data_IF_379059876633
#
_entry.id   IF_379059876633
#
_cell.length_a   1.000
_cell.length_b   1.000
_cell.length_c   1.000
_cell.angle_alpha   90.00
_cell.angle_beta   90.00
_cell.angle_gamma   90.00
#
_symmetry.space_group_name_H-M   'P 1'
#
loop_
_entity.id
_entity.type
_entity.pdbx_description
1 polymer ?
#
# COMPACT_ATOMS: atom_id res chain seq x y z
N UNK A 1 -15.36 -2.15 -32.82
CA UNK A 1 -15.23 -3.41 -32.46
C UNK A 1 -15.26 -3.38 -30.66
N UNK A 2 -16.54 -4.06 -30.42
CA UNK A 2 -16.92 -3.02 -28.68
C UNK A 2 -15.45 -4.03 -28.18
N UNK A 3 -14.89 -3.44 -27.05
CA UNK A 3 -13.83 -4.08 -26.79
C UNK A 3 -14.82 -5.17 -25.40
N UNK A 4 -14.58 -5.87 -24.93
CA UNK A 4 -14.98 -7.07 -24.12
C UNK A 4 -14.87 -6.12 -22.71
N UNK A 5 -16.25 -6.08 -21.88
CA UNK A 5 -16.38 -5.48 -20.79
C UNK A 5 -15.59 -6.06 -19.94
N UNK A 6 -14.78 -5.52 -19.10
CA UNK A 6 -13.54 -6.25 -18.03
C UNK A 6 -14.48 -6.27 -16.39
N UNK A 7 -15.55 -6.14 -16.68
CA UNK A 7 -16.49 -6.45 -15.47
C UNK A 7 -15.96 -8.16 -14.55
N UNK A 8 -15.98 -7.90 -13.29
CA UNK A 8 -15.29 -9.04 -13.16
C UNK A 8 -16.65 -9.82 -12.75
N UNK A 9 -17.89 -10.04 -13.14
CA UNK A 9 -19.06 -10.87 -13.67
C UNK A 9 -18.72 -11.28 -15.03
N UNK A 10 -18.04 -10.70 -15.88
CA UNK A 10 -17.80 -10.72 -17.17
C UNK A 10 -16.88 -11.68 -17.64
N UNK A 11 -15.66 -12.03 -16.22
CA UNK A 11 -14.40 -12.61 -16.45
C UNK A 11 -14.72 -13.97 -16.05
N UNK A 12 -15.85 -14.19 -15.34
CA UNK A 12 -15.70 -15.85 -14.65
C UNK A 12 -17.01 -15.94 -13.28
N UNK A 13 -17.82 -16.56 -13.77
CA UNK A 13 -18.87 -17.13 -12.67
C UNK A 13 -18.56 -16.72 -10.91
N UNK A 14 -19.34 -16.59 -9.71
CA UNK A 14 -19.25 -15.76 -9.07
C UNK A 14 -18.31 -17.37 -8.08
N UNK A 15 -18.71 -17.93 -8.31
CA UNK A 15 -18.26 -19.53 -7.42
C UNK A 15 -16.83 -19.65 -7.89
N UNK A 16 -16.44 -19.17 -9.14
CA UNK A 16 -14.59 -19.32 -10.09
C UNK A 16 -13.72 -18.51 -8.89
N UNK A 17 -12.84 -19.34 -8.81
CA UNK A 17 -11.57 -18.51 -8.14
C UNK A 17 -11.13 -17.22 -8.80
N UNK A 18 -10.95 -17.19 -9.64
CA UNK A 18 -10.50 -15.66 -11.10
C UNK A 18 -11.58 -14.44 -10.40
N UNK A 19 -12.69 -14.93 -10.18
CA UNK A 19 -13.99 -14.01 -9.42
C UNK A 19 -13.47 -13.65 -8.06
N UNK A 20 -13.74 -14.69 -7.34
CA UNK A 20 -12.89 -14.32 -6.00
C UNK A 20 -11.92 -13.74 -5.70
N UNK A 21 -11.06 -13.88 -6.23
CA UNK A 21 -9.56 -13.36 -6.25
C UNK A 21 -9.41 -11.69 -6.76
N UNK A 22 -10.32 -11.25 -8.01
CA UNK A 22 -10.94 -10.16 -8.17
C UNK A 22 -11.29 -9.24 -7.37
N UNK A 23 -12.58 -9.52 -6.35
CA UNK A 23 -13.30 -9.31 -5.28
C UNK A 23 -12.52 -9.13 -4.08
N UNK A 24 -11.62 -10.37 -4.12
CA UNK A 24 -10.88 -9.87 -2.42
C UNK A 24 -9.76 -8.81 -2.97
N UNK A 25 -9.33 -8.65 -4.39
CA UNK A 25 -8.18 -7.49 -4.53
C UNK A 25 -8.95 -6.06 -4.00
N UNK A 26 -10.49 -6.06 -4.85
CA UNK A 26 -11.64 -5.11 -4.61
C UNK A 26 -11.49 -4.75 -3.03
N UNK A 27 -11.87 -5.42 -2.38
CA UNK A 27 -11.74 -5.35 -1.00
C UNK A 27 -10.96 -5.07 -0.42
N UNK A 28 -9.24 -5.72 -0.19
CA UNK A 28 -7.99 -4.90 -0.31
C UNK A 28 -8.16 -3.24 -0.59
N UNK A 29 -8.57 -2.73 -1.57
CA UNK A 29 -8.34 -1.52 -2.40
C UNK A 29 -9.31 -0.85 -1.56
N UNK A 30 -10.30 -1.19 -1.15
CA UNK A 30 -10.90 -0.32 -0.62
C UNK A 30 -10.74 -0.16 1.07
N UNK A 31 -10.26 -1.34 1.96
CA UNK A 31 -9.59 -1.18 2.57
C UNK A 31 -7.97 -0.41 3.02
N UNK A 32 -7.37 -0.03 1.60
CA UNK A 32 -6.42 0.33 1.75
C UNK A 32 -6.59 1.65 1.68
N UNK A 33 -8.06 2.37 1.64
CA UNK A 33 -8.39 3.70 0.74
C UNK A 33 -7.98 4.90 2.14
N UNK A 34 -7.27 5.11 2.94
CA UNK A 34 -7.26 6.10 3.85
C UNK A 34 -5.62 6.04 3.34
N UNK A 35 -4.79 4.84 3.70
CA UNK A 35 -3.60 4.95 2.70
C UNK A 35 -3.39 5.51 1.04
N UNK A 36 -4.45 4.93 0.41
CA UNK A 36 -4.45 5.64 -1.05
C UNK A 36 -4.64 7.05 -1.04
N UNK A 37 -6.04 7.14 -0.12
CA UNK A 37 -6.00 8.78 -0.31
C UNK A 37 -5.26 9.81 0.55
N UNK A 38 -4.33 9.12 1.62
CA UNK A 38 -3.18 9.94 1.99
C UNK A 38 -2.11 10.30 0.97
N UNK A 39 -1.96 9.39 -0.13
CA UNK A 39 -0.55 9.28 -1.04
C UNK A 39 -1.34 10.30 -1.70
N UNK A 40 -2.62 10.48 -2.26
CA UNK A 40 -3.21 11.64 -3.28
C UNK A 40 -2.99 12.76 -2.74
N UNK A 41 -3.09 13.51 -1.45
CA UNK A 41 -2.98 14.41 -0.48
C UNK A 41 -1.10 14.29 -0.58
N UNK A 42 -0.17 13.63 -0.55
CA UNK A 42 1.12 13.67 -0.84
C UNK A 42 1.06 14.12 -2.41
N UNK A 43 0.83 13.92 -3.10
CA UNK A 43 0.90 14.09 -4.64
C UNK A 43 0.74 15.53 -4.63
N UNK A 44 -0.55 16.29 -4.19
CA UNK A 44 -0.76 17.48 -4.45
C UNK A 44 -0.33 18.27 -3.74
N UNK A 45 -0.02 17.93 -2.23
CA UNK A 45 0.99 19.33 -1.32
C UNK A 45 2.63 18.68 -1.41
N UNK A 46 3.00 17.78 -1.67
CA UNK A 46 4.30 16.95 -1.57
C UNK A 46 5.43 16.81 -3.36
N UNK A 47 4.56 16.92 -4.49
CA UNK A 47 4.85 16.41 -5.46
C UNK A 47 5.05 15.09 -5.20
N UNK A 48 4.78 14.12 -4.93
CA UNK A 48 4.75 12.64 -4.79
C UNK A 48 4.60 11.88 -5.89
N UNK A 49 4.61 10.45 -5.82
CA UNK A 49 4.36 9.64 -7.16
C UNK A 49 4.13 8.87 -6.52
N UNK A 50 3.04 8.28 -6.68
CA UNK A 50 2.19 7.04 -5.97
C UNK A 50 3.10 5.30 -6.36
N UNK A 51 3.18 5.61 -7.69
CA UNK A 51 3.97 4.16 -8.07
C UNK A 51 5.50 4.39 -8.55
N UNK A 52 6.91 4.14 -7.94
CA UNK A 52 7.51 4.54 -8.29
C UNK A 52 9.09 3.13 -7.97
N UNK A 53 9.82 3.59 -9.17
CA UNK A 53 10.40 2.51 -9.31
C UNK A 53 11.65 2.82 -7.93
N UNK A 54 12.10 1.48 -7.55
CA UNK A 54 12.82 0.94 -6.53
C UNK A 54 14.18 2.21 -6.41
N UNK A 55 14.69 2.29 -7.40
CA UNK A 55 15.53 3.08 -7.25
C UNK A 55 15.47 4.69 -7.03
N UNK A 56 14.45 5.02 -7.15
CA UNK A 56 14.04 6.41 -6.42
C UNK A 56 13.88 6.54 -4.48
N UNK A 57 13.76 4.93 -4.40
CA UNK A 57 13.77 5.11 -2.33
C UNK A 57 15.09 4.50 -1.82
N UNK A 58 15.76 3.52 -3.11
CA UNK A 58 16.77 3.25 -2.85
C UNK A 58 18.07 3.04 -3.49
N UNK A 59 18.66 4.44 -3.67
CA UNK A 59 19.34 4.69 -4.92
C UNK A 59 20.84 4.47 -4.12
N UNK A 60 21.11 3.84 -2.75
CA UNK A 60 22.23 3.57 -2.53
C UNK A 60 22.02 1.74 -2.58
N UNK A 61 21.34 1.61 -3.30
CA UNK A 61 21.36 -0.04 -3.64
C UNK A 61 21.98 -0.45 -4.73
N UNK A 62 23.05 -0.79 -5.34
CA UNK A 62 23.11 -0.70 -6.93
C UNK A 62 22.39 -2.70 -7.79
N UNK A 63 21.93 -3.08 -6.63
CA UNK A 63 20.99 -4.03 -7.52
C UNK A 63 19.98 -3.50 -8.09
N UNK A 64 19.26 -2.26 -7.04
CA UNK A 64 18.20 -2.02 -7.86
C UNK A 64 17.82 -1.58 -9.29
N UNK A 65 18.73 -0.90 -9.43
CA UNK A 65 18.65 -0.08 -10.82
C UNK A 65 18.02 -0.87 -12.30
N UNK A 66 18.60 -2.11 -12.14
CA UNK A 66 17.77 -2.92 -13.45
C UNK A 66 16.10 -3.76 -12.99
N UNK A 67 16.05 -3.48 -12.08
CA UNK A 67 14.90 -4.15 -11.41
C UNK A 67 13.37 -3.19 -11.98
N UNK A 68 12.68 -4.24 -12.94
CA UNK A 68 11.74 -3.62 -14.43
C UNK A 68 10.52 -3.62 -13.01
N UNK A 69 10.26 -5.67 -12.27
CA UNK A 69 8.87 -5.84 -12.40
C UNK A 69 8.55 -5.68 -10.77
N UNK A 70 9.40 -5.00 -9.81
CA UNK A 70 9.04 -4.30 -8.61
C UNK A 70 9.31 -2.97 -7.98
N UNK A 71 8.08 -2.58 -7.87
CA UNK A 71 8.17 -1.24 -7.38
C UNK A 71 7.30 -0.89 -6.10
N UNK A 72 7.70 0.65 -5.57
CA UNK A 72 7.08 0.91 -4.42
C UNK A 72 5.50 1.52 -4.81
N UNK A 73 4.11 1.20 -4.23
CA UNK A 73 3.34 1.35 -4.34
C UNK A 73 2.79 2.10 -2.77
N UNK A 74 3.27 3.68 -2.65
CA UNK A 74 3.41 4.58 -1.85
C UNK A 74 4.32 4.00 -0.94
N UNK A 75 4.98 4.82 0.58
CA UNK A 75 5.92 4.45 1.05
C UNK A 75 5.72 2.97 1.92
N UNK A 76 5.07 2.50 1.59
CA UNK A 76 4.84 1.31 2.63
C UNK A 76 4.76 -0.17 2.20
N UNK A 77 4.10 -0.10 1.04
CA UNK A 77 4.36 -1.23 0.16
C UNK A 77 4.82 -1.45 -1.02
N UNK A 78 5.86 -2.60 -1.08
CA UNK A 78 6.29 -3.11 -2.36
C UNK A 78 5.71 -4.13 -2.98
N UNK A 79 4.98 -3.93 -4.54
CA UNK A 79 4.53 -4.46 -5.35
C UNK A 79 5.55 -5.23 -5.94
N UNK A 80 5.09 -7.07 -5.96
CA UNK A 80 6.29 -8.09 -7.05
C UNK A 80 5.40 -8.67 -7.64
N UNK A 81 4.17 -8.15 -8.94
CA UNK A 81 3.56 -8.84 -9.90
C UNK A 81 3.98 -10.24 -10.48
N UNK A 82 3.82 -11.33 -10.54
CA UNK A 82 4.41 -12.49 -11.65
C UNK A 82 3.66 -12.07 -13.48
N UNK A 83 4.54 -11.58 -14.17
CA UNK A 83 4.67 -11.38 -15.79
C UNK A 83 4.95 -12.75 -16.31
N UNK A 84 4.97 -13.81 -15.83
CA UNK A 84 5.29 -14.96 -16.31
C UNK A 84 4.18 -15.98 -16.66
N UNK A 85 3.93 -16.33 -17.69
CA UNK A 85 2.71 -17.70 -17.56
C UNK A 85 2.98 -18.86 -17.04
N UNK A 86 1.74 -19.40 -15.64
CA UNK A 86 1.86 -20.57 -15.10
C UNK A 86 3.03 -20.49 -14.28
N UNK A 87 3.60 -19.49 -13.72
CA UNK A 87 4.49 -18.92 -12.34
C UNK A 87 3.79 -18.77 -11.31
N UNK A 88 4.05 -19.59 -10.17
CA UNK A 88 3.18 -19.79 -8.75
C UNK A 88 4.58 -19.18 -7.81
N UNK A 89 5.88 -18.82 -8.19
CA UNK A 89 6.78 -18.11 -7.57
C UNK A 89 7.62 -17.18 -8.11
N UNK A 90 7.64 -15.97 -7.96
CA UNK A 90 8.98 -15.58 -8.47
C UNK A 90 10.33 -14.96 -6.91
N UNK A 91 11.71 -14.59 -8.36
CA UNK A 91 12.62 -14.21 -7.06
C UNK A 91 12.32 -12.72 -7.24
N UNK A 92 12.53 -11.95 -5.80
CA UNK A 92 12.05 -10.97 -5.32
C UNK A 92 13.18 -10.52 -4.70
N UNK A 93 13.97 -9.30 -5.39
CA UNK A 93 14.88 -8.88 -4.00
C UNK A 93 14.54 -7.70 -3.13
N UNK A 94 14.97 -8.24 -2.09
CA UNK A 94 14.39 -7.32 -1.22
C UNK A 94 15.79 -6.16 -0.63
N UNK A 95 15.42 -4.48 -0.86
CA UNK A 95 16.70 -3.93 -1.26
C UNK A 95 17.16 -3.73 0.59
N UNK A 96 18.36 -3.59 0.27
CA UNK A 96 19.25 -3.42 1.42
C UNK A 96 18.69 -1.93 1.97
N UNK A 97 19.17 -1.58 3.47
CA UNK A 97 18.99 -0.34 4.27
C UNK A 97 17.84 -0.83 5.25
N UNK A 98 16.89 -1.82 5.13
CA UNK A 98 16.09 -1.69 6.18
C UNK A 98 15.32 -3.78 5.98
N UNK A 99 15.13 -4.04 6.87
CA UNK A 99 13.84 -5.29 6.69
C UNK A 99 13.09 -5.14 5.93
N UNK A 100 12.23 -6.30 5.83
CA UNK A 100 11.03 -6.42 5.30
C UNK A 100 10.08 -7.47 5.66
N UNK A 101 9.11 -6.87 5.53
CA UNK A 101 7.81 -8.11 6.23
C UNK A 101 7.35 -8.67 4.61
N UNK A 102 6.42 -9.78 4.62
CA UNK A 102 5.61 -10.46 4.12
C UNK A 102 4.26 -9.89 4.74
N UNK A 103 3.55 -9.06 3.59
CA UNK A 103 2.37 -8.08 3.94
C UNK A 103 1.18 -9.45 4.05
N UNK A 104 1.16 -10.52 3.71
CA UNK A 104 0.00 -11.60 4.27
C UNK A 104 0.50 -12.27 5.42
N UNK A 105 1.60 -12.90 5.20
CA UNK A 105 2.19 -13.73 6.96
C UNK A 105 2.67 -12.71 8.03
N UNK A 106 3.49 -11.87 7.62
CA UNK A 106 3.91 -10.68 8.77
C UNK A 106 5.21 -11.76 8.78
N UNK A 107 5.79 -12.64 7.90
CA UNK A 107 7.22 -13.17 8.27
C UNK A 107 8.16 -12.27 7.50
N UNK A 108 8.96 -11.99 9.22
CA UNK A 108 10.12 -11.08 8.32
C UNK A 108 11.49 -11.67 7.59
N UNK A 109 12.12 -10.55 6.47
CA UNK A 109 12.99 -11.18 5.97
C UNK A 109 14.25 -10.21 6.36
N UNK A 110 15.69 -10.41 6.37
CA UNK A 110 16.84 -9.08 6.02
C UNK A 110 16.74 -8.25 4.76
N UNK A 111 16.95 -6.95 4.63
CA UNK A 111 17.04 -6.95 3.85
C UNK A 111 18.50 -7.16 2.74
N UNK A 112 18.81 -6.70 1.51
CA UNK A 112 20.35 -6.89 0.78
C UNK A 112 20.25 -8.87 0.48
N UNK A 113 19.19 -9.01 -0.11
CA UNK A 113 19.01 -10.28 -0.42
C UNK A 113 17.73 -10.58 -1.66
N UNK A 114 17.66 -11.81 -1.99
CA UNK A 114 16.58 -12.10 -3.36
C UNK A 114 16.36 -13.44 -3.12
N UNK A 115 15.01 -13.54 -2.57
CA UNK A 115 14.70 -14.90 -1.69
C UNK A 115 13.20 -15.01 -2.85
N UNK A 116 12.84 -16.32 -2.76
CA UNK A 116 11.64 -16.86 -3.82
C UNK A 116 10.84 -16.48 -3.15
N UNK A 117 9.53 -16.01 -3.79
CA UNK A 117 8.41 -15.53 -2.71
C UNK A 117 7.13 -16.44 -3.86
N UNK A 118 6.23 -17.28 -2.82
CA UNK A 118 5.17 -17.67 -3.20
C UNK A 118 4.54 -16.97 -4.36
N UNK A 119 3.56 -16.91 -5.22
CA UNK A 119 2.53 -15.90 -6.13
C UNK A 119 1.97 -17.43 -6.26
N UNK A 120 0.80 -18.09 -5.15
CA UNK A 120 -0.48 -18.69 -6.05
C UNK A 120 -1.19 -17.58 -7.16
N UNK A 121 -2.00 -18.70 -7.62
CA UNK A 121 -3.28 -17.59 -8.86
C UNK A 121 -3.72 -16.63 -8.05
N UNK A 122 -4.05 -16.55 -6.62
CA UNK A 122 -4.75 -15.66 -5.95
C UNK A 122 -4.15 -14.95 -5.28
N UNK A 123 -2.84 -14.66 -5.56
CA UNK A 123 -1.18 -13.78 -4.63
C UNK A 123 -0.79 -12.80 -5.52
N UNK A 124 -0.63 -11.83 -5.68
CA UNK A 124 0.40 -10.95 -5.52
C UNK A 124 1.47 -10.85 -4.46
N UNK A 125 2.68 -11.08 -4.99
CA UNK A 125 3.80 -10.95 -3.50
C UNK A 125 3.51 -9.64 -3.20
N UNK A 126 3.52 -9.28 -1.69
CA UNK A 126 3.94 -8.13 -1.65
C UNK A 126 4.22 -7.51 -0.27
N UNK A 127 5.70 -6.83 -0.24
CA UNK A 127 6.13 -6.90 0.97
C UNK A 127 6.31 -5.07 1.53
N UNK A 128 6.59 -4.89 2.95
CA UNK A 128 6.53 -3.92 3.65
C UNK A 128 7.83 -3.71 4.92
N UNK A 129 8.22 -2.77 4.09
CA UNK A 129 9.48 -2.12 4.91
C UNK A 129 9.25 -1.83 6.40
N UNK A 130 10.23 -2.27 6.78
CA UNK A 130 10.64 -1.96 8.47
C UNK A 130 10.25 -0.29 8.37
N UNK A 131 9.71 -0.06 9.69
CA UNK A 131 9.53 1.36 9.73
C UNK A 131 8.32 1.93 9.52
N UNK A 132 7.61 1.12 8.52
CA UNK A 132 6.11 1.46 8.23
C UNK A 132 4.84 1.70 8.79
N UNK A 133 4.45 2.62 8.54
CA UNK A 133 2.82 2.94 9.19
C UNK A 133 1.66 2.63 7.85
N UNK A 134 1.15 1.76 7.99
CA UNK A 134 -0.22 1.28 7.14
C UNK A 134 -1.65 1.69 7.82
N UNK A 135 -1.73 3.01 7.44
CA UNK A 135 -3.37 2.71 7.78
C UNK A 135 -4.66 1.85 7.14
N UNK A 136 -5.44 1.21 7.64
CA UNK A 136 -6.53 0.56 7.06
C UNK A 136 -7.57 0.70 7.50
N UNK A 137 -8.55 0.90 6.60
CA UNK A 137 -10.01 1.32 7.24
C UNK A 137 -10.98 0.01 6.92
N UNK A 138 -12.26 0.14 7.10
CA UNK A 138 -13.39 -0.91 7.07
C UNK A 138 -13.47 -1.75 5.69
N UNK A 139 -14.17 -2.69 5.66
CA UNK A 139 -14.66 -3.04 4.52
C UNK A 139 -16.09 -2.13 3.90
N UNK A 140 -15.93 -1.97 2.90
CA UNK A 140 -16.86 -1.11 2.58
C UNK A 140 -17.00 -1.63 0.75
N UNK A 141 -18.35 -1.59 0.69
CA UNK A 141 -18.92 -2.01 -1.44
C UNK A 141 -18.40 -1.03 -2.23
N UNK A 142 -18.57 0.36 -1.97
CA UNK A 142 -18.08 1.78 -2.14
C UNK A 142 -17.38 2.63 -1.02
N UNK A 143 -16.88 4.09 -2.51
CA UNK A 143 -16.10 5.26 -1.40
C UNK A 143 -16.59 5.73 -0.14
N UNK A 144 -17.74 5.68 -0.36
CA UNK A 144 -18.55 6.27 0.65
C UNK A 144 -19.80 6.31 1.61
N UNK A 145 -19.58 4.38 1.26
CA UNK A 145 -20.95 3.86 1.61
C UNK A 145 -21.05 4.14 3.28
N UNK A 146 -19.91 4.81 4.18
CA UNK A 146 -19.74 5.04 5.89
C UNK A 146 -18.47 5.96 5.92
N UNK A 147 -18.78 6.47 6.72
CA UNK A 147 -17.38 7.56 7.41
C UNK A 147 -16.53 6.06 8.26
N UNK A 148 -15.09 5.90 7.78
CA UNK A 148 -14.37 4.97 8.85
C UNK A 148 -14.84 5.80 10.12
N UNK A 149 -15.01 5.19 11.10
CA UNK A 149 -15.17 5.33 12.70
C UNK A 149 -13.95 5.06 13.36
N UNK A 150 -13.18 3.65 12.39
CA UNK A 150 -12.27 3.12 13.27
C UNK A 150 -10.91 2.47 11.58
N UNK A 151 -9.74 3.18 12.22
CA UNK A 151 -8.43 2.92 11.40
C UNK A 151 -7.72 2.26 12.08
N UNK A 152 -7.44 0.77 11.83
CA UNK A 152 -6.33 -0.33 12.55
C UNK A 152 -4.97 0.64 11.46
N UNK A 153 -4.28 0.87 12.52
CA UNK A 153 -3.05 0.88 11.93
C UNK A 153 -1.60 -0.04 12.60
N UNK A 154 -1.49 -0.53 11.35
CA UNK A 154 -0.19 -1.57 11.42
C UNK A 154 0.90 -1.13 11.19
N UNK A 155 1.60 -1.59 11.97
CA UNK A 155 3.49 -0.82 12.43
C UNK A 155 3.77 -2.40 12.11
N UNK A 156 5.20 -2.02 11.31
CA UNK A 156 5.73 -3.00 10.93
C UNK A 156 7.55 -2.72 11.66
N UNK A 157 7.44 -3.46 12.78
CA UNK A 157 8.96 -2.73 13.78
C UNK A 157 10.55 -3.26 12.92
N UNK A 158 11.19 -2.48 13.81
CA UNK A 158 12.83 -2.98 13.56
C UNK A 158 13.56 -1.74 12.80
N UNK A 159 12.57 -0.26 12.74
CA UNK A 159 13.28 0.95 12.55
C UNK A 159 11.71 1.95 13.03
N UNK A 160 12.36 2.96 12.92
CA UNK A 160 11.42 4.31 13.23
C UNK A 160 11.00 4.51 12.11
N UNK A 161 9.53 5.30 12.31
CA UNK A 161 8.93 5.40 11.37
C UNK A 161 7.83 6.37 11.31
N UNK A 162 7.26 6.94 10.30
CA UNK A 162 6.00 7.97 10.54
C UNK A 162 5.32 7.78 9.35
N UNK A 163 3.99 8.50 9.30
CA UNK A 163 2.94 8.31 8.00
C UNK A 163 1.89 9.79 8.50
N UNK A 164 1.59 10.37 7.47
CA UNK A 164 0.69 11.48 7.77
C UNK A 164 -0.50 10.87 7.48
N UNK A 165 -1.86 11.04 7.94
CA UNK A 165 -2.76 10.52 7.45
C UNK A 165 -3.80 11.96 7.00
N UNK A 166 -4.40 11.72 6.03
CA UNK A 166 -4.96 13.16 5.13
C UNK A 166 -6.51 12.41 4.88
N UNK A 167 -7.32 13.67 5.06
CA UNK A 167 -8.71 13.54 5.22
C UNK A 167 -9.50 15.17 4.56
N UNK A 168 -10.10 15.21 3.90
CA UNK A 168 -11.34 16.34 3.68
C UNK A 168 -12.51 15.47 3.02
N UNK A 169 -13.29 16.66 2.37
CA UNK A 169 -14.63 16.00 1.70
C UNK A 169 -14.83 15.37 1.04
N UNK A 170 -13.93 14.79 0.60
CA UNK A 170 -14.02 13.63 -0.50
C UNK A 170 -14.40 13.81 -1.99
N UNK A 171 -15.28 15.01 -2.18
CA UNK A 171 -16.20 15.06 -3.45
C UNK A 171 -16.05 15.89 -3.68
N UNK A 172 -15.16 17.12 -3.54
CA UNK A 172 -15.34 18.78 -3.94
C UNK A 172 -13.16 18.84 -3.59
N UNK A 173 -13.34 20.52 -4.25
CA UNK A 173 -11.88 20.93 -4.48
C UNK A 173 -11.97 21.94 -3.28
N UNK A 174 -13.01 21.88 -2.46
CA UNK A 174 -12.49 22.51 -0.71
C UNK A 174 -10.76 22.62 -0.30
N UNK A 175 -10.15 21.41 -0.30
CA UNK A 175 -8.64 21.40 0.20
C UNK A 175 -7.51 22.48 -0.55
N UNK A 176 -7.95 22.69 -1.59
CA UNK A 176 -7.41 23.85 -2.25
C UNK A 176 -7.71 24.93 -1.52
N UNK A 177 -8.53 25.32 -0.73
CA UNK A 177 -9.21 26.59 -0.16
C UNK A 177 -8.77 26.08 1.43
N UNK A 178 -7.79 25.26 2.16
CA UNK A 178 -7.40 24.40 3.90
C UNK A 178 -8.57 23.97 3.86
N UNK A 179 -9.99 23.48 3.49
CA UNK A 179 -10.72 22.28 4.16
C UNK A 179 -10.41 21.04 4.14
N UNK A 180 -8.99 20.44 4.99
CA UNK A 180 -8.58 19.32 4.81
C UNK A 180 -8.15 19.49 6.20
N UNK A 181 -7.45 17.91 6.80
CA UNK A 181 -7.17 17.94 8.01
C UNK A 181 -5.80 16.75 7.80
N UNK A 182 -4.90 17.21 8.25
CA UNK A 182 -3.62 15.98 8.56
C UNK A 182 -3.48 15.00 10.08
N UNK A 183 -3.24 14.16 10.17
CA UNK A 183 -2.79 13.64 11.77
C UNK A 183 -1.66 12.97 11.43
N UNK A 184 -0.51 13.47 11.93
CA UNK A 184 0.61 13.06 12.14
C UNK A 184 0.75 11.50 13.03
N UNK A 185 1.63 10.38 12.47
CA UNK A 185 1.93 8.99 13.16
C UNK A 185 3.49 9.27 13.22
N UNK A 186 4.10 8.61 14.47
CA UNK A 186 5.25 8.51 14.78
C UNK A 186 5.66 7.08 15.17
N UNK A 187 6.39 6.45 14.36
CA UNK A 187 6.72 5.08 15.83
C UNK A 187 8.25 5.55 15.85
N UNK A 188 8.45 4.92 17.18
CA UNK A 188 9.66 5.29 17.59
C UNK A 188 10.43 3.36 17.86
N UNK A 189 11.08 2.58 17.07
CA UNK A 189 10.89 1.34 17.41
C UNK A 189 11.93 1.31 18.99
N UNK A 190 12.68 1.73 18.96
CA UNK A 190 13.60 0.99 20.61
C UNK A 190 12.60 1.51 21.40
N UNK A 191 11.60 2.58 21.77
CA UNK A 191 10.60 2.43 22.79
C UNK A 191 9.32 1.74 22.28
N UNK A 192 9.28 0.65 20.99
CA UNK A 192 8.12 -0.02 20.75
C UNK A 192 6.75 0.93 21.09
N UNK A 193 6.97 2.59 20.53
CA UNK A 193 5.78 3.30 20.92
C UNK A 193 5.14 4.08 19.54
N UNK A 194 4.08 4.10 19.71
CA UNK A 194 3.29 4.93 18.49
C UNK A 194 2.95 6.30 19.06
N UNK A 195 2.92 7.69 18.50
CA UNK A 195 2.83 8.43 18.62
C UNK A 195 1.52 9.66 17.84
N UNK A 196 0.37 9.50 17.93
CA UNK A 196 -0.37 9.76 17.31
C UNK A 196 -0.67 11.63 17.32
N UNK A 197 -0.13 12.38 16.64
CA UNK A 197 -0.29 13.56 16.99
C UNK A 197 -1.84 14.73 17.06
N UNK A 198 -1.70 15.63 17.68
CA UNK A 198 -3.31 16.29 17.14
C UNK A 198 -3.59 16.27 15.89
N UNK A 199 -4.86 16.39 15.68
CA UNK A 199 -5.37 16.68 14.38
C UNK A 199 -4.77 17.83 13.93
N UNK A 200 -4.53 18.27 12.67
CA UNK A 200 -4.18 19.82 12.24
C UNK A 200 -4.87 20.18 10.90
N UNK A 201 -6.01 20.87 10.65
CA UNK A 201 -7.05 21.68 10.42
C UNK A 201 -8.16 20.75 10.77
N UNK A 202 -8.95 21.74 9.47
CA UNK A 202 -10.63 21.12 10.15
C UNK A 202 -11.09 21.19 8.49
N UNK A 203 -12.27 20.40 8.01
CA UNK A 203 -13.63 20.43 7.41
C UNK A 203 -14.67 19.97 7.76
N UNK A 204 -15.67 20.48 6.89
CA UNK A 204 -17.34 20.03 7.30
C UNK A 204 -17.22 18.24 6.97
#
# INVERSE_FOLDING_TARGET
GQWPTREVWNIAPADHPAYKTIVAYDKLRYRLMPYLYSMAGMVHFKDYTMMRGLVMDFNGDDNVYDIKDQWMFGPALMACPVGEYQKYSRNVYLPKQRGWYDFYTGKHYAGGQTIVADAPFDKIPVFVPEGSILPIGPEMEWSDQKKAELIDLYVYAGKDGSYTLYEDEGTNYNYEKGKYAMIDFKYNDAQKTVTIAARKGSFD
#
